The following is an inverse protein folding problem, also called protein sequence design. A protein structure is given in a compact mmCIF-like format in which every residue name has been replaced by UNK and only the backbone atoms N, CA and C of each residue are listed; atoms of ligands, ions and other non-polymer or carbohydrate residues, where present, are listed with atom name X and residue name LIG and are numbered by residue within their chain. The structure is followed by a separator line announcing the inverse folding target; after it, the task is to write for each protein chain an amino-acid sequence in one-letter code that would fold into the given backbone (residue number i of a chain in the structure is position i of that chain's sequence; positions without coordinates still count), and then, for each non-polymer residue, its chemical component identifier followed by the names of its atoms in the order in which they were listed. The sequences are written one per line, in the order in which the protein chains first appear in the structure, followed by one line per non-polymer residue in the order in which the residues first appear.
data_IF_769528132941
#
_entry.id   IF_769528132941
#
_cell.length_a   1.000
_cell.length_b   1.000
_cell.length_c   1.000
_cell.angle_alpha   90.00
_cell.angle_beta   90.00
_cell.angle_gamma   90.00
#
_symmetry.space_group_name_H-M   'P 1'
#
loop_
_entity.id
_entity.type
_entity.pdbx_description
1 polymer ?
#
# COMPACT_ATOMS: atom_id res chain seq x y z
N UNK A 1 6.34 -11.41 37.55
CA UNK A 1 6.04 -9.44 37.09
C UNK A 1 6.02 -9.80 35.53
N UNK A 2 5.14 -9.64 34.96
CA UNK A 2 5.18 -9.59 33.53
C UNK A 2 5.35 -8.36 33.09
N UNK A 3 6.11 -8.10 32.08
CA UNK A 3 6.23 -6.59 31.92
C UNK A 3 5.20 -5.84 31.12
N UNK A 4 4.89 -5.05 31.22
CA UNK A 4 3.68 -3.71 31.11
C UNK A 4 3.38 -3.61 29.26
N UNK A 5 3.56 -4.58 28.89
CA UNK A 5 3.45 -4.53 27.29
C UNK A 5 2.09 -4.66 26.49
N UNK A 6 1.08 -5.36 27.51
CA UNK A 6 0.05 -5.94 27.23
C UNK A 6 -1.32 -4.98 27.16
N UNK A 7 -0.83 -4.11 27.48
CA UNK A 7 -2.20 -2.75 27.77
C UNK A 7 -3.01 -2.08 26.56
N UNK A 8 -1.18 -1.19 26.22
CA UNK A 8 -1.40 -0.39 25.05
C UNK A 8 -2.27 -0.25 23.95
N UNK A 9 -2.43 -2.06 23.27
CA UNK A 9 -3.36 -2.54 22.21
C UNK A 9 -4.39 -3.26 22.50
N UNK A 10 -4.49 -3.67 23.70
CA UNK A 10 -5.89 -4.04 23.98
C UNK A 10 -7.01 -3.51 23.15
N UNK A 11 -6.81 -2.47 22.95
CA UNK A 11 -8.17 -1.83 22.16
C UNK A 11 -8.42 -1.87 20.71
N UNK A 12 -6.88 -1.81 20.25
CA UNK A 12 -7.01 -1.82 18.27
C UNK A 12 -7.68 -2.67 17.43
N UNK A 13 -8.59 -2.43 16.82
CA UNK A 13 -9.34 -3.04 16.00
C UNK A 13 -10.59 -3.51 17.19
N UNK A 14 -11.39 -2.90 17.72
CA UNK A 14 -12.52 -3.26 18.45
C UNK A 14 -13.83 -3.09 18.38
N UNK A 15 -13.06 -1.61 17.03
CA UNK A 15 -14.53 -0.86 16.51
C UNK A 15 -14.67 -1.69 15.40
N UNK A 16 -14.03 -2.73 14.77
CA UNK A 16 -14.12 -3.35 13.43
C UNK A 16 -14.84 -2.64 12.33
N UNK A 17 -13.64 -1.26 11.99
CA UNK A 17 -14.38 -1.20 11.00
C UNK A 17 -15.09 -1.24 9.37
N UNK A 18 -13.84 -2.49 8.88
CA UNK A 18 -14.23 -2.89 7.83
C UNK A 18 -13.90 -4.75 8.53
N UNK A 19 -13.60 -5.27 7.00
CA UNK A 19 -13.24 -6.61 7.67
C UNK A 19 -11.72 -6.28 7.48
N UNK A 20 -11.06 -7.60 8.11
CA UNK A 20 -9.69 -7.56 7.78
C UNK A 20 -8.82 -7.58 6.51
N UNK A 21 -9.69 -7.96 5.75
CA UNK A 21 -9.16 -8.11 3.79
C UNK A 21 -9.59 -7.18 3.22
N UNK A 22 -10.58 -5.78 3.43
CA UNK A 22 -10.97 -4.73 2.79
C UNK A 22 -9.83 -3.64 3.65
N UNK A 23 -9.62 -3.73 4.96
CA UNK A 23 -8.62 -3.26 5.49
C UNK A 23 -7.07 -3.52 5.03
N UNK A 24 -6.94 -4.64 4.68
CA UNK A 24 -5.98 -4.92 3.94
C UNK A 24 -5.45 -4.34 3.14
N UNK A 25 -6.42 -4.29 1.82
CA UNK A 25 -6.67 -3.95 0.67
C UNK A 25 -6.53 -2.53 0.42
N UNK A 26 -7.33 -1.49 1.12
CA UNK A 26 -7.27 -0.54 1.56
C UNK A 26 -5.56 0.34 1.77
N UNK A 27 -5.00 -0.19 2.66
CA UNK A 27 -3.79 -0.51 3.57
C UNK A 27 -2.78 -0.19 2.35
N UNK A 28 -2.66 -1.60 1.59
CA UNK A 28 -1.75 -1.50 0.48
C UNK A 28 -2.05 -1.17 -0.73
N UNK A 29 -2.77 -0.63 -0.94
CA UNK A 29 -3.37 0.44 -1.61
C UNK A 29 -2.70 1.97 -1.02
N UNK A 30 -3.17 2.16 -0.30
CA UNK A 30 -2.75 3.31 0.52
C UNK A 30 -0.30 3.62 0.06
N UNK A 31 0.07 2.47 0.29
CA UNK A 31 1.34 2.14 0.42
C UNK A 31 1.76 2.17 -1.09
N UNK A 32 1.00 1.36 -1.87
CA UNK A 32 1.47 1.53 -3.24
C UNK A 32 1.49 2.84 -4.01
N UNK A 33 0.26 3.63 -3.54
CA UNK A 33 0.19 5.24 -4.21
C UNK A 33 1.86 6.02 -3.57
N UNK A 34 1.97 6.19 -2.42
CA UNK A 34 2.74 6.62 -1.82
C UNK A 34 4.34 5.63 -2.21
N UNK A 35 4.48 5.10 -2.31
CA UNK A 35 5.59 4.32 -3.15
C UNK A 35 5.38 4.69 -5.12
N UNK A 36 4.44 4.96 -5.21
CA UNK A 36 4.18 5.34 -6.93
C UNK A 36 4.55 6.81 -6.90
N UNK A 37 4.16 7.53 -6.28
CA UNK A 37 4.96 9.13 -5.66
C UNK A 37 6.28 9.27 -5.91
N UNK A 38 6.96 8.66 -4.86
CA UNK A 38 8.30 8.70 -4.27
C UNK A 38 9.15 8.40 -5.66
N UNK A 39 8.92 7.63 -6.73
CA UNK A 39 9.22 7.19 -7.61
C UNK A 39 10.10 8.03 -8.63
N UNK A 40 9.03 9.15 -8.50
CA UNK A 40 9.15 10.45 -9.80
C UNK A 40 10.69 10.95 -9.20
N UNK A 41 10.29 11.06 -7.58
CA UNK A 41 11.98 11.79 -6.88
C UNK A 41 12.77 10.82 -6.96
N UNK A 42 12.73 9.55 -6.56
CA UNK A 42 13.98 8.45 -7.42
C UNK A 42 14.52 8.76 -8.34
N UNK A 43 13.70 8.51 -9.17
CA UNK A 43 14.20 8.53 -11.44
C UNK A 43 14.97 10.39 -11.15
N UNK A 44 14.35 11.09 -11.20
CA UNK A 44 14.86 12.73 -10.50
C UNK A 44 16.12 12.89 -9.89
N UNK A 45 16.19 12.21 -9.05
CA UNK A 45 17.70 11.91 -8.13
C UNK A 45 18.63 11.24 -8.86
N UNK A 46 18.05 10.47 -9.67
CA UNK A 46 19.21 9.18 -10.65
C UNK A 46 19.89 10.18 -11.90
N UNK A 47 19.39 11.23 -12.09
CA UNK A 47 19.60 11.69 -13.45
C UNK A 47 20.60 11.62 -13.81
N UNK A 48 21.94 11.89 -13.36
CA UNK A 48 23.37 11.45 -14.33
C UNK A 48 24.03 9.57 -14.01
N UNK A 49 22.70 8.83 -14.14
CA UNK A 49 22.72 7.21 -13.69
C UNK A 49 21.21 6.74 -14.71
N UNK A 50 21.11 6.84 -15.93
CA UNK A 50 20.45 6.33 -17.18
C UNK A 50 20.36 4.87 -16.39
N UNK A 51 21.07 3.65 -15.95
CA UNK A 51 20.85 2.49 -15.59
C UNK A 51 20.17 2.85 -14.23
N UNK A 52 20.31 3.67 -13.68
CA UNK A 52 19.90 3.65 -12.17
C UNK A 52 18.22 4.31 -12.37
N UNK A 53 17.92 4.62 -13.48
CA UNK A 53 16.82 6.08 -13.92
C UNK A 53 15.54 4.67 -14.22
N UNK A 54 16.39 4.13 -15.20
CA UNK A 54 15.44 2.72 -15.78
C UNK A 54 14.73 2.34 -14.78
N UNK A 55 15.56 1.86 -13.83
CA UNK A 55 15.06 0.98 -12.86
C UNK A 55 14.18 0.78 -12.20
N UNK A 56 14.71 1.91 -12.15
CA UNK A 56 13.27 3.16 -11.14
C UNK A 56 11.78 3.31 -11.95
N UNK A 57 12.01 3.44 -13.09
CA UNK A 57 10.75 3.57 -14.30
C UNK A 57 10.36 2.40 -14.49
N UNK A 58 11.33 1.31 -14.45
CA UNK A 58 10.63 -0.29 -14.44
C UNK A 58 9.89 -0.54 -13.22
N UNK A 59 10.52 -0.51 -11.86
CA UNK A 59 9.89 -0.13 -10.66
C UNK A 59 8.60 0.61 -10.54
N UNK A 60 8.98 1.95 -11.18
CA UNK A 60 7.44 2.51 -11.36
C UNK A 60 6.27 1.85 -12.26
N UNK A 61 6.42 1.74 -13.20
CA UNK A 61 5.53 1.38 -14.20
C UNK A 61 5.04 -0.19 -13.41
N UNK A 62 5.90 -1.21 -12.70
CA UNK A 62 5.19 -2.43 -11.96
C UNK A 62 3.58 -2.08 -11.07
N UNK A 63 4.39 -0.47 -9.93
CA UNK A 63 3.63 -0.35 -9.00
C UNK A 63 2.36 0.31 -9.60
N UNK A 64 2.30 0.83 -10.99
CA UNK A 64 1.44 1.33 -11.77
C UNK A 64 0.40 -0.26 -11.97
N UNK A 65 0.78 -1.23 -11.93
CA UNK A 65 -0.04 -2.07 -12.31
C UNK A 65 -0.69 -3.01 -11.02
N UNK A 66 0.10 -2.72 -10.20
CA UNK A 66 -0.12 -3.23 -8.63
C UNK A 66 -1.28 -2.06 -8.39
N UNK A 67 -0.94 -0.81 -8.34
CA UNK A 67 -2.42 -0.21 -8.08
C UNK A 67 -3.94 -0.49 -8.72
N UNK A 68 -3.63 -0.37 -10.44
CA UNK A 68 -4.73 -1.10 -11.03
C UNK A 68 -5.28 -2.46 -10.44
N UNK A 69 -4.37 -3.55 -9.96
CA UNK A 69 -4.93 -4.46 -9.45
C UNK A 69 -5.85 -4.30 -8.22
N UNK A 70 -5.37 -3.72 -7.31
CA UNK A 70 -5.56 -3.40 -5.73
C UNK A 70 -7.36 -2.59 -5.91
N UNK A 71 -7.10 -1.61 -6.87
CA UNK A 71 -8.43 -0.97 -7.40
C UNK A 71 -9.37 -2.18 -7.69
N UNK A 72 -9.15 -2.67 -8.78
CA UNK A 72 -10.24 -3.38 -8.94
C UNK A 72 -10.58 -4.55 -8.10
N UNK A 73 -9.78 -5.30 -7.52
CA UNK A 73 -9.92 -6.18 -5.83
C UNK A 73 -10.68 -5.55 -5.07
N UNK A 74 -10.57 -4.39 -4.81
CA UNK A 74 -11.53 -3.37 -3.76
C UNK A 74 -12.88 -2.77 -4.26
N UNK A 75 -12.94 -2.29 -6.02
CA UNK A 75 -14.24 -2.94 -6.50
C UNK A 75 -15.08 -3.78 -6.78
N UNK A 76 -14.88 -5.50 -6.64
CA UNK A 76 -14.91 -6.17 -6.63
C UNK A 76 -15.31 -6.84 -5.35
N UNK A 77 -14.82 -6.54 -3.87
CA UNK A 77 -15.45 -6.66 -2.88
C UNK A 77 -17.06 -5.79 -2.59
N UNK A 78 -16.51 -4.37 -2.73
CA UNK A 78 -17.83 -3.65 -3.21
C UNK A 78 -18.93 -4.09 -3.46
N UNK A 79 -18.78 -4.81 -5.12
CA UNK A 79 -19.96 -5.40 -5.72
C UNK A 79 -20.47 -6.57 -5.06
N UNK A 80 -19.65 -6.83 -4.87
CA UNK A 80 -19.84 -8.52 -3.73
C UNK A 80 -21.01 -8.56 -2.10
N UNK A 81 -20.71 -6.80 -2.28
CA UNK A 81 -21.27 -6.43 -1.09
C UNK A 81 -20.50 -6.87 0.55
N UNK A 82 -19.14 -6.83 0.19
CA UNK A 82 -18.41 -7.67 1.40
C UNK A 82 -17.60 -6.39 1.92
N UNK A 83 -17.51 -5.00 1.17
CA UNK A 83 -17.28 -4.11 1.88
C UNK A 83 -17.78 -3.11 2.64
#
# INVERSE_FOLDING_TARGET
MMPAAGKEYAHIGETCGCQDHDHDLVHELSKKLDALWRYDQYIANAEDRPAIQSLWRDFKNQCQQEVQRLKQAIRDEIQQGCF
#
